data_IF_662455744947
#
_entry.id   IF_662455744947
#
_cell.length_a   1.000
_cell.length_b   1.000
_cell.length_c   1.000
_cell.angle_alpha   90.00
_cell.angle_beta   90.00
_cell.angle_gamma   90.00
#
_symmetry.space_group_name_H-M   'P 1'
#
loop_
_entity.id
_entity.type
_entity.pdbx_description
1 polymer ?
#
# COMPACT_ATOMS: atom_id res chain seq x y z
N UNK A 1 12.25 8.88 -3.64
CA UNK A 1 11.92 9.34 -4.09
C UNK A 1 10.55 8.98 -4.85
N UNK A 2 9.48 9.16 -3.76
CA UNK A 2 7.84 8.72 -3.83
C UNK A 2 7.46 9.46 -4.62
N UNK A 3 6.63 8.48 -6.20
CA UNK A 3 5.91 8.86 -6.78
C UNK A 3 4.61 9.89 -7.01
N UNK A 4 4.38 9.74 -5.48
CA UNK A 4 3.33 10.83 -4.84
C UNK A 4 3.80 12.59 -4.99
N UNK A 5 5.65 12.60 -4.43
CA UNK A 5 6.08 13.53 -4.48
C UNK A 5 6.25 14.37 -5.87
N UNK A 6 6.37 13.92 -7.41
CA UNK A 6 6.41 14.27 -8.42
C UNK A 6 5.51 14.92 -9.19
N UNK A 7 4.08 15.33 -8.69
CA UNK A 7 3.14 15.86 -9.33
C UNK A 7 3.15 17.54 -8.93
N UNK A 8 3.53 17.98 -7.99
CA UNK A 8 3.02 19.31 -7.46
C UNK A 8 4.04 20.24 -7.40
N UNK A 9 5.42 20.46 -8.01
CA UNK A 9 6.33 21.12 -8.62
C UNK A 9 6.32 21.59 -9.85
N UNK A 10 5.59 22.29 -10.53
CA UNK A 10 6.41 23.39 -11.34
C UNK A 10 5.56 24.80 -12.08
N UNK A 11 4.73 25.13 -11.48
CA UNK A 11 3.97 26.38 -12.16
C UNK A 11 4.38 27.66 -11.14
N UNK A 12 4.76 28.53 -11.77
CA UNK A 12 4.99 29.72 -11.97
C UNK A 12 5.90 30.59 -13.08
N UNK A 13 5.27 30.63 -14.23
CA UNK A 13 5.26 31.85 -15.19
C UNK A 13 7.02 32.27 -16.05
N UNK A 14 6.85 32.42 -17.28
CA UNK A 14 7.85 33.01 -18.09
C UNK A 14 7.76 32.48 -19.56
N UNK A 15 7.01 33.15 -20.08
CA UNK A 15 6.89 32.68 -21.90
C UNK A 15 7.93 32.90 -23.29
N UNK A 16 7.44 32.08 -24.10
CA UNK A 16 8.14 32.21 -25.32
C UNK A 16 8.75 31.06 -25.87
N UNK A 17 8.59 30.43 -26.95
CA UNK A 17 8.96 29.27 -27.82
C UNK A 17 9.00 27.91 -27.82
N UNK A 18 8.31 27.48 -28.51
CA UNK A 18 8.59 26.02 -29.08
C UNK A 18 7.05 25.52 -28.59
N UNK A 19 6.40 24.90 -29.59
CA UNK A 19 5.50 23.59 -29.54
C UNK A 19 6.28 22.17 -29.43
N UNK A 20 6.31 21.94 -28.18
CA UNK A 20 6.44 20.55 -27.82
C UNK A 20 5.39 20.22 -27.03
N UNK A 21 4.56 20.00 -27.41
CA UNK A 21 3.25 19.70 -26.59
C UNK A 21 3.75 17.92 -25.97
N UNK A 22 4.46 17.63 -24.74
CA UNK A 22 4.93 16.96 -24.44
C UNK A 22 3.76 16.27 -23.52
N UNK A 23 3.14 15.41 -24.47
CA UNK A 23 2.36 14.74 -23.97
C UNK A 23 2.72 13.74 -22.17
N UNK A 24 2.44 14.29 -21.55
CA UNK A 24 3.24 14.43 -19.91
C UNK A 24 1.83 14.37 -19.51
N UNK A 25 0.76 13.95 -19.91
CA UNK A 25 -0.59 13.96 -18.72
C UNK A 25 -0.24 12.65 -18.26
N UNK A 26 -0.26 12.29 -16.96
CA UNK A 26 0.81 11.36 -16.58
C UNK A 26 -0.74 10.43 -16.00
N UNK A 27 -0.62 9.16 -16.52
CA UNK A 27 -1.81 8.44 -16.13
C UNK A 27 -2.27 8.32 -14.42
N UNK A 28 -2.78 8.18 -13.85
CA UNK A 28 -3.65 7.93 -13.02
C UNK A 28 -3.18 6.36 -11.90
N UNK A 29 -3.10 6.69 -10.72
CA UNK A 29 -1.98 5.85 -10.18
C UNK A 29 -3.13 4.36 -10.18
N UNK A 30 -4.17 4.34 -10.20
CA UNK A 30 -5.27 3.34 -10.76
C UNK A 30 -4.86 3.03 -12.12
N UNK A 31 -5.03 3.74 -12.89
CA UNK A 31 -4.63 3.67 -14.82
C UNK A 31 -3.30 2.97 -14.99
N UNK A 32 -2.40 3.53 -13.91
CA UNK A 32 -1.09 2.87 -13.86
C UNK A 32 -0.95 1.42 -13.46
N UNK A 33 -1.70 1.22 -12.40
CA UNK A 33 -2.03 -0.66 -11.71
C UNK A 33 -3.00 -1.46 -12.72
N UNK A 34 -3.85 -0.71 -13.02
CA UNK A 34 -4.88 -1.11 -14.33
C UNK A 34 -3.93 -1.86 -15.54
N UNK A 35 -2.92 -1.13 -15.45
CA UNK A 35 -2.15 -1.30 -17.21
C UNK A 35 -1.26 -2.60 -16.86
N UNK A 36 -0.61 -2.76 -15.52
CA UNK A 36 0.45 -3.45 -14.78
C UNK A 36 -0.71 -4.77 -14.54
N UNK A 37 -2.14 -4.84 -14.09
CA UNK A 37 -2.43 -6.05 -14.30
C UNK A 37 -3.08 -6.86 -15.72
N UNK A 38 -2.95 -6.37 -16.51
CA UNK A 38 -3.26 -6.47 -17.88
C UNK A 38 -2.19 -7.23 -17.87
N UNK A 39 -0.58 -7.51 -18.21
CA UNK A 39 0.45 -7.78 -18.20
C UNK A 39 0.21 -9.65 -17.72
N UNK A 40 0.94 -10.11 -18.87
CA UNK A 40 1.18 -11.77 -18.41
C UNK A 40 2.13 -12.08 -17.26
N UNK A 41 1.47 -12.83 -15.96
CA UNK A 41 2.27 -13.25 -14.99
C UNK A 41 3.67 -12.66 -14.70
N UNK A 42 4.54 -13.40 -15.44
CA UNK A 42 6.39 -13.31 -15.58
C UNK A 42 6.46 -11.62 -16.16
N UNK A 43 6.18 -10.78 -16.93
CA UNK A 43 6.40 -9.30 -17.85
C UNK A 43 5.79 -8.60 -16.46
N UNK A 44 4.61 -9.18 -15.94
CA UNK A 44 3.51 -8.15 -14.58
C UNK A 44 4.92 -8.05 -13.39
N UNK A 45 5.10 -9.68 -13.22
CA UNK A 45 6.26 -9.55 -11.92
C UNK A 45 7.75 -8.82 -12.35
N UNK A 46 8.17 -8.41 -13.59
CA UNK A 46 9.44 -7.98 -14.20
C UNK A 46 9.07 -6.75 -14.17
N UNK A 47 7.97 -6.07 -14.27
CA UNK A 47 7.69 -4.74 -14.52
C UNK A 47 7.21 -3.61 -13.08
N UNK A 48 7.23 -4.77 -12.33
CA UNK A 48 6.83 -4.49 -10.52
C UNK A 48 8.10 -4.35 -9.83
N UNK A 49 9.10 -5.14 -10.68
CA UNK A 49 10.81 -5.30 -9.55
C UNK A 49 11.28 -4.41 -10.41
N UNK A 50 11.00 -3.99 -11.73
CA UNK A 50 11.88 -3.01 -12.29
C UNK A 50 11.60 -1.33 -11.63
N UNK A 51 9.82 -1.35 -11.29
CA UNK A 51 9.84 -0.32 -10.56
C UNK A 51 9.97 -0.28 -9.52
N UNK A 52 9.99 -0.65 -8.58
CA UNK A 52 10.71 -1.22 -6.84
C UNK A 52 12.42 -0.97 -6.67
N UNK A 53 13.03 -1.33 -7.98
CA UNK A 53 14.26 -0.81 -7.80
C UNK A 53 14.49 -0.25 -8.03
N UNK A 54 13.80 1.08 -8.63
CA UNK A 54 14.29 2.83 -9.53
C UNK A 54 13.81 3.26 -7.91
N UNK A 55 12.88 2.57 -7.23
CA UNK A 55 12.13 3.12 -6.17
C UNK A 55 13.02 2.87 -4.60
N UNK A 56 13.43 1.80 -4.62
CA UNK A 56 14.54 2.04 -4.10
C UNK A 56 13.86 1.14 -2.09
N UNK A 57 12.18 1.30 -2.10
CA UNK A 57 12.08 1.82 -0.54
C UNK A 57 10.38 1.39 -0.13
N UNK A 58 10.07 0.43 0.60
CA UNK A 58 8.50 0.40 0.88
C UNK A 58 8.23 0.72 2.18
N UNK A 59 6.71 2.30 2.32
CA UNK A 59 6.92 2.66 3.91
C UNK A 59 5.40 1.97 3.85
N UNK A 60 5.59 1.02 5.42
CA UNK A 60 4.10 -0.22 5.62
C UNK A 60 3.65 0.83 7.16
N UNK A 61 2.57 0.90 7.04
CA UNK A 61 1.71 0.92 8.49
C UNK A 61 0.87 -0.23 8.46
N UNK A 62 1.42 -0.97 9.62
CA UNK A 62 0.49 -1.91 10.05
C UNK A 62 0.30 -2.09 11.34
N UNK A 63 -1.30 -2.87 11.73
CA UNK A 63 -1.82 -2.88 12.78
C UNK A 63 -0.97 -4.32 13.45
N UNK A 64 -0.41 -4.79 12.59
CA UNK A 64 -0.05 -6.41 13.13
C UNK A 64 1.16 -6.16 14.27
N UNK A 65 1.28 -7.32 15.05
CA UNK A 65 2.29 -7.50 16.16
C UNK A 65 3.66 -7.17 15.91
N UNK A 66 4.85 -6.61 16.59
CA UNK A 66 6.31 -5.95 16.18
C UNK A 66 6.66 -6.81 15.12
N UNK A 67 6.60 -8.28 15.81
CA UNK A 67 7.09 -9.64 15.48
C UNK A 67 6.85 -9.79 14.13
N UNK A 68 5.61 -10.27 14.09
CA UNK A 68 5.17 -10.39 12.91
C UNK A 68 5.91 -9.52 11.42
N UNK A 69 6.02 -8.30 11.49
CA UNK A 69 5.85 -7.53 11.01
C UNK A 69 7.41 -7.48 10.25
N UNK A 70 8.46 -7.89 12.04
CA UNK A 70 9.84 -7.66 12.03
C UNK A 70 10.14 -8.91 10.44
N UNK A 71 8.99 -9.94 10.87
CA UNK A 71 9.41 -11.61 9.82
C UNK A 71 8.98 -11.20 8.64
N UNK A 72 7.92 -10.28 8.38
CA UNK A 72 7.68 -10.35 6.72
C UNK A 72 8.62 -9.03 6.48
N UNK A 73 8.82 -7.92 6.96
CA UNK A 73 10.12 -7.54 6.65
C UNK A 73 11.37 -7.96 6.40
N UNK A 74 11.70 -9.03 6.96
CA UNK A 74 12.94 -9.56 6.89
C UNK A 74 12.65 -10.71 5.61
N UNK A 75 11.60 -11.46 5.45
CA UNK A 75 11.20 -12.07 4.62
C UNK A 75 10.87 -11.27 2.90
N UNK A 76 10.10 -10.56 3.40
CA UNK A 76 10.51 -9.52 1.76
C UNK A 76 11.63 -8.75 1.05
N UNK A 77 12.68 -8.40 2.13
CA UNK A 77 13.97 -8.16 2.03
C UNK A 77 14.84 -8.91 1.38
N UNK A 78 14.72 -10.48 2.32
CA UNK A 78 15.68 -11.34 1.70
C UNK A 78 14.89 -12.10 0.15
N UNK A 79 13.99 -11.87 -0.17
CA UNK A 79 13.21 -11.76 -1.67
C UNK A 79 13.95 -10.44 -2.49
N UNK A 80 13.80 -9.56 -2.32
CA UNK A 80 13.76 -8.17 -2.64
C UNK A 80 14.66 -7.43 -2.41
N UNK A 81 16.27 -7.55 -2.40
CA UNK A 81 17.12 -6.86 -1.32
C UNK A 81 17.48 -5.07 -2.16
N UNK A 82 16.92 -5.41 -3.22
CA UNK A 82 17.02 -3.57 -3.29
C UNK A 82 16.05 -3.24 -3.11
N UNK A 83 15.38 -3.09 -1.78
CA UNK A 83 13.90 -2.64 -1.60
C UNK A 83 14.19 -2.50 -0.09
N UNK A 84 14.46 -1.58 0.69
CA UNK A 84 14.17 -1.20 2.09
C UNK A 84 13.04 -1.18 2.93
N UNK A 85 12.37 -2.29 3.83
CA UNK A 85 11.11 -1.65 4.86
C UNK A 85 11.33 -0.68 4.99
N UNK A 86 10.51 -0.10 5.12
CA UNK A 86 10.27 0.81 6.47
C UNK A 86 9.25 0.73 7.10
N UNK A 87 8.81 -0.12 8.55
CA UNK A 87 7.69 -0.65 8.64
C UNK A 87 7.42 0.39 10.16
N UNK A 88 6.08 0.84 10.44
CA UNK A 88 5.62 1.24 11.71
C UNK A 88 4.35 0.71 12.26
N UNK A 89 4.02 0.44 13.29
CA UNK A 89 3.38 -0.56 13.94
C UNK A 89 2.09 0.88 14.25
N UNK A 90 0.64 0.58 13.63
CA UNK A 90 -0.66 1.28 14.14
C UNK A 90 -1.59 0.60 14.59
N UNK A 91 -2.31 0.71 15.79
CA UNK A 91 -3.26 -0.02 15.92
C UNK A 91 -4.10 0.68 16.50
N UNK A 92 -5.47 0.04 16.26
CA UNK A 92 -6.97 0.46 16.84
C UNK A 92 -7.21 2.10 16.39
N UNK A 93 -8.60 2.94 16.87
CA UNK A 93 -8.96 4.00 16.90
C UNK A 93 -7.66 4.79 16.63
N UNK A 94 -7.03 4.90 17.38
CA UNK A 94 -5.96 6.17 17.42
C UNK A 94 -4.81 6.27 16.28
N UNK A 95 -4.56 4.66 15.66
CA UNK A 95 -3.64 4.14 15.05
C UNK A 95 -4.62 4.56 13.37
N UNK A 96 -6.05 4.06 13.38
CA UNK A 96 -6.72 4.81 12.06
C UNK A 96 -6.99 6.66 12.21
N UNK A 97 -7.12 7.22 13.40
CA UNK A 97 -6.93 8.54 13.14
C UNK A 97 -5.19 9.07 13.07
N UNK A 98 -4.69 8.75 13.02
CA UNK A 98 -3.47 9.11 12.83
C UNK A 98 -3.14 9.11 10.96
N UNK A 99 -3.46 7.93 10.67
CA UNK A 99 -3.41 7.66 9.27
C UNK A 99 -4.91 8.66 8.83
N UNK A 100 -5.37 8.87 8.81
CA UNK A 100 -6.45 9.88 8.22
C UNK A 100 -5.97 11.40 8.06
N UNK A 101 -5.49 11.73 9.59
CA UNK A 101 -4.78 13.22 9.77
C UNK A 101 -3.44 13.23 8.93
N UNK A 102 -2.51 12.42 8.71
CA UNK A 102 -1.26 12.37 7.94
C UNK A 102 -1.74 12.12 6.55
N UNK A 103 -2.74 11.65 5.96
CA UNK A 103 -3.32 11.90 4.44
C UNK A 103 -4.24 12.95 4.38
N UNK A 104 -5.12 13.29 5.26
CA UNK A 104 -5.65 15.16 5.18
C UNK A 104 -4.83 16.07 5.02
N UNK A 105 -3.82 16.03 5.67
CA UNK A 105 -2.54 17.02 5.80
C UNK A 105 -0.97 16.61 4.71
N UNK A 106 -1.87 16.22 3.54
CA UNK A 106 -0.99 15.46 2.87
C UNK A 106 0.60 15.08 3.45
N UNK A 107 0.39 14.50 4.34
CA UNK A 107 1.85 14.15 4.87
C UNK A 107 2.02 12.64 4.93
N UNK A 108 0.85 11.66 4.78
CA UNK A 108 1.12 10.22 4.63
C UNK A 108 2.43 9.68 4.12
N UNK A 109 3.29 9.22 4.95
CA UNK A 109 4.41 8.57 4.21
C UNK A 109 4.17 7.11 4.17
N UNK A 110 3.38 6.43 4.32
CA UNK A 110 2.71 5.08 4.22
C UNK A 110 2.30 4.65 2.62
N UNK A 111 3.21 3.80 1.58
CA UNK A 111 2.70 3.01 0.39
C UNK A 111 1.65 2.07 0.87
N UNK A 112 1.77 1.65 1.77
CA UNK A 112 0.94 0.46 2.19
C UNK A 112 0.01 1.01 3.74
N UNK A 113 -1.17 0.84 3.91
CA UNK A 113 -1.84 1.08 5.23
C UNK A 113 -2.55 -0.39 5.92
N UNK A 114 -2.40 -0.88 7.31
CA UNK A 114 -3.16 -2.35 7.37
C UNK A 114 -4.00 -1.87 8.65
N UNK A 115 -5.06 -1.77 8.89
CA UNK A 115 -6.36 -1.31 9.87
C UNK A 115 -6.44 -2.91 10.40
N UNK A 116 -7.72 -2.73 11.46
CA UNK A 116 -8.31 -3.52 11.73
C UNK A 116 -9.89 -3.70 11.13
N UNK A 117 -9.83 -4.85 10.99
CA UNK A 117 -11.32 -4.96 9.50
C UNK A 117 -12.36 -3.84 10.30
N UNK A 118 -12.56 -3.70 11.43
CA UNK A 118 -13.83 -2.37 11.88
C UNK A 118 -13.55 -1.53 11.92
N UNK A 119 -12.42 -1.10 11.70
CA UNK A 119 -11.41 0.09 10.95
C UNK A 119 -11.97 0.11 9.57
N UNK A 120 -11.93 -0.06 8.52
CA UNK A 120 -12.09 -0.49 7.53
C UNK A 120 -12.66 0.24 6.52
N UNK A 121 -14.00 0.38 7.01
CA UNK A 121 -15.09 1.23 6.52
C UNK A 121 -14.88 2.70 6.80
N UNK A 122 -14.05 3.17 7.86
CA UNK A 122 -13.84 4.68 7.93
C UNK A 122 -12.84 5.04 7.40
N UNK A 123 -11.81 4.35 7.13
CA UNK A 123 -10.68 4.26 6.26
C UNK A 123 -11.23 4.37 4.61
N UNK A 124 -12.40 3.86 3.95
CA UNK A 124 -12.39 3.67 2.91
C UNK A 124 -13.30 4.88 2.68
N UNK A 125 -14.40 5.95 3.50
CA UNK A 125 -14.79 6.86 2.96
C UNK A 125 -13.89 8.10 3.11
N UNK A 126 -12.48 7.53 3.26
CA UNK A 126 -11.58 9.04 3.32
C UNK A 126 -11.14 9.04 1.30
N UNK A 127 -11.22 8.20 0.61
CA UNK A 127 -11.35 8.28 -0.60
C UNK A 127 -9.55 7.72 -0.73
N UNK A 128 -8.34 7.62 0.27
CA UNK A 128 -7.16 7.64 0.49
C UNK A 128 -6.50 6.55 -0.22
N UNK A 129 -7.09 5.81 -0.74
CA UNK A 129 -7.19 3.87 -1.57
C UNK A 129 -7.15 4.34 -2.67
N UNK A 130 -5.71 3.85 -3.41
CA UNK A 130 -6.06 3.41 -4.48
C UNK A 130 -6.44 1.92 -5.11
N UNK A 131 -7.10 1.72 -6.09
CA UNK A 131 -8.18 0.17 -6.51
C UNK A 131 -7.17 -0.22 -7.21
N UNK A 132 -6.44 -1.43 -6.45
CA UNK A 132 -5.65 -2.70 -7.14
C UNK A 132 -6.18 -4.04 -7.44
N UNK A 133 -6.52 -4.40 -8.48
CA UNK A 133 -6.84 -5.96 -8.73
C UNK A 133 -5.88 -7.19 -8.13
N UNK A 134 -5.80 -7.46 -7.27
CA UNK A 134 -4.56 -8.14 -7.08
C UNK A 134 -4.81 -10.06 -7.91
N UNK A 135 -3.86 -10.19 -8.50
CA UNK A 135 -3.75 -11.46 -8.79
C UNK A 135 -4.33 -12.42 -7.50
N UNK A 136 -3.18 -12.77 -6.93
CA UNK A 136 -3.29 -13.47 -5.41
C UNK A 136 -4.92 -13.85 -4.94
N UNK A 137 -5.84 -13.13 -4.92
CA UNK A 137 -7.35 -13.02 -4.72
C UNK A 137 -7.89 -13.63 -5.42
N UNK A 138 -7.67 -14.74 -6.58
CA UNK A 138 -8.05 -16.42 -6.90
C UNK A 138 -7.74 -17.19 -5.74
N UNK A 139 -7.20 -16.79 -5.15
CA UNK A 139 -6.29 -17.92 -4.10
C UNK A 139 -7.31 -18.28 -2.76
N UNK A 140 -8.42 -16.85 -2.64
CA UNK A 140 -8.75 -16.85 -1.47
C UNK A 140 -10.07 -16.47 -1.51
N UNK A 141 -11.06 -16.85 -0.42
CA UNK A 141 -12.30 -16.81 -0.58
C UNK A 141 -12.74 -15.09 -0.57
N UNK A 142 -13.92 -15.24 -0.91
CA UNK A 142 -14.42 -13.85 -1.20
C UNK A 142 -14.59 -12.80 -0.47
N UNK A 143 -14.75 -13.25 0.62
CA UNK A 143 -15.07 -12.77 1.82
C UNK A 143 -13.97 -11.78 2.65
N UNK A 144 -12.92 -12.28 1.64
CA UNK A 144 -11.07 -11.61 2.30
C UNK A 144 -10.44 -10.30 1.77
N UNK A 145 -11.56 -10.19 0.51
CA UNK A 145 -11.22 -8.81 -0.31
C UNK A 145 -12.79 -8.31 -0.75
N UNK A 146 -12.52 -7.04 -1.12
CA UNK A 146 -13.08 -5.88 -1.54
C UNK A 146 -13.40 -6.49 -3.13
N UNK A 147 -14.87 -6.62 -3.85
CA UNK A 147 -15.18 -6.73 -4.65
C UNK A 147 -14.16 -5.32 -5.96
N UNK A 148 -14.28 -3.86 -4.76
CA UNK A 148 -13.78 -2.93 -6.22
C UNK A 148 -12.64 -2.82 -6.04
N UNK A 149 -11.55 -4.06 -5.43
CA UNK A 149 -9.82 -4.04 -5.20
C UNK A 149 -9.82 -2.65 -4.31
N UNK A 150 -10.33 -2.45 -3.40
CA UNK A 150 -9.89 -1.19 -2.30
C UNK A 150 -9.38 -2.00 -1.31
N UNK A 151 -9.38 -3.54 -0.63
CA UNK A 151 -8.79 -4.19 0.38
C UNK A 151 -8.59 -5.24 -0.04
N UNK A 152 -7.68 -5.95 0.86
CA UNK A 152 -6.88 -7.44 0.78
C UNK A 152 -6.48 -7.89 2.35
N UNK A 153 -7.67 -9.14 2.80
CA UNK A 153 -7.53 -9.37 4.42
C UNK A 153 -5.82 -9.95 3.83
N UNK A 154 -4.97 -9.26 5.04
CA UNK A 154 -3.37 -10.17 4.93
C UNK A 154 -3.42 -11.62 6.43
N UNK A 155 -4.12 -11.24 7.35
CA UNK A 155 -3.80 -11.96 7.85
C UNK A 155 -5.81 -12.29 9.02
N UNK A 156 -5.98 -13.51 9.52
CA UNK A 156 -7.39 -13.31 10.69
C UNK A 156 -6.55 -13.53 11.90
N UNK A 157 -7.00 -13.34 12.93
CA UNK A 157 -6.84 -13.58 14.22
C UNK A 157 -7.85 -14.53 15.21
N UNK A 158 -7.71 -15.29 15.54
CA UNK A 158 -8.70 -15.96 16.43
C UNK A 158 -8.83 -15.97 18.01
N UNK A 159 -9.75 -15.27 18.45
CA UNK A 159 -9.94 -15.24 19.59
C UNK A 159 -10.82 -16.49 20.60
N UNK A 160 -9.91 -16.58 20.98
CA UNK A 160 -9.97 -18.05 22.16
C UNK A 160 -10.03 -17.59 23.56
N UNK A 161 -10.60 -18.68 24.40
CA UNK A 161 -10.82 -18.75 25.74
C UNK A 161 -9.37 -20.12 25.83
N UNK A 162 -8.21 -18.92 26.75
CA UNK A 162 -6.91 -19.50 27.07
C UNK A 162 -6.84 -20.35 29.08
N UNK A 163 -5.98 -21.40 28.90
CA UNK A 163 -6.42 -21.25 30.40
C UNK A 163 -4.96 -21.93 30.88
N UNK A 164 -4.59 -21.77 31.84
CA UNK A 164 -3.35 -22.55 32.57
C UNK A 164 -3.33 -24.27 33.40
N UNK A 165 -2.99 -25.03 32.51
CA UNK A 165 -3.21 -26.83 32.62
C UNK A 165 -2.67 -26.79 33.87
N UNK A 166 -1.96 -25.37 34.27
CA UNK A 166 -1.32 -26.37 35.77
C UNK A 166 -1.77 -25.89 37.00
N UNK A 167 -2.82 -24.65 36.83
CA UNK A 167 -3.81 -24.60 37.68
C UNK A 167 -5.24 -24.23 37.72
N UNK A 168 -5.80 -24.98 35.98
CA UNK A 168 -7.28 -24.92 35.62
C UNK A 168 -7.09 -26.61 35.08
#
# INVERSE_FOLDING_TARGET
MRISRMIVAIITAGWLGGALISSALGASVEEVLAGIGKLPAKERQRRLEEGAKKEGSLAVYSNQGLETIQEYSNAFQKKYPFVKVDASRLQGAKGLDRIMLEYRVGKLPADVVGVDFDNIGELLKTGMHARYDSPEKNHYPNQFWDKDGRWYTVDYTLVVIAYNTNLV
#
